data_IF_970274565020
#
_entry.id   IF_970274565020
#
_cell.length_a   1.000
_cell.length_b   1.000
_cell.length_c   1.000
_cell.angle_alpha   90.00
_cell.angle_beta   90.00
_cell.angle_gamma   90.00
#
_symmetry.space_group_name_H-M   'P 1'
#
loop_
_entity.id
_entity.type
_entity.pdbx_description
1 polymer ?
#
# COMPACT_ATOMS: atom_id res chain seq x y z
N UNK A 1 0.20 -8.30 23.85
CA UNK A 1 0.94 -8.54 22.40
C UNK A 1 2.54 -8.96 22.40
N UNK A 2 2.43 -9.25 21.71
CA UNK A 2 3.71 -11.07 21.93
C UNK A 2 5.34 -9.53 21.84
N UNK A 3 5.21 -8.57 20.78
CA UNK A 3 6.45 -7.58 20.49
C UNK A 3 6.22 -6.63 21.50
N UNK A 4 5.60 -6.04 22.50
CA UNK A 4 5.32 -5.02 23.07
C UNK A 4 5.88 -3.43 22.29
N UNK A 5 5.55 -3.50 21.10
CA UNK A 5 5.97 -2.50 20.20
C UNK A 5 4.96 -1.18 19.66
N UNK A 6 5.05 0.14 19.54
CA UNK A 6 4.13 0.10 18.76
C UNK A 6 3.08 -0.19 17.98
N UNK A 7 2.27 0.00 17.17
CA UNK A 7 1.25 -0.85 16.03
C UNK A 7 0.47 0.18 15.36
N UNK A 8 0.61 0.40 14.29
CA UNK A 8 -0.15 1.33 13.59
C UNK A 8 -0.55 0.32 12.29
N UNK A 9 -1.72 1.64 11.98
CA UNK A 9 -2.11 0.51 9.97
C UNK A 9 -1.71 1.54 8.84
N UNK A 10 -1.30 1.04 7.76
CA UNK A 10 -1.13 1.99 6.82
C UNK A 10 -2.19 1.27 5.88
N UNK A 11 -2.52 2.72 5.07
CA UNK A 11 -4.09 2.53 4.79
C UNK A 11 -3.88 2.28 3.20
N UNK A 12 -4.54 0.81 2.57
CA UNK A 12 -3.83 1.44 1.29
C UNK A 12 -5.70 0.81 0.13
N UNK A 13 -5.38 1.27 -1.03
CA UNK A 13 -6.91 0.99 -1.67
C UNK A 13 -6.00 0.72 -2.94
N UNK A 14 -6.55 -0.47 -3.71
CA UNK A 14 -7.05 -0.84 -5.06
C UNK A 14 -7.24 0.55 -5.74
N UNK A 15 -6.53 0.45 -6.91
CA UNK A 15 -6.83 1.28 -8.21
C UNK A 15 -7.46 0.58 -9.57
N UNK A 16 -8.96 0.76 -9.04
CA UNK A 16 -9.47 -0.31 -10.19
C UNK A 16 -9.82 0.28 -11.56
N UNK A 17 -9.53 -0.62 -12.42
CA UNK A 17 -10.06 -0.14 -14.15
C UNK A 17 -11.19 0.11 -14.34
N UNK A 18 -11.68 1.53 -14.95
CA UNK A 18 -12.51 1.74 -14.97
C UNK A 18 -13.78 1.03 -16.17
N UNK A 19 -13.30 0.22 -16.73
CA UNK A 19 -13.84 -1.12 -17.30
C UNK A 19 -14.26 -2.13 -17.27
N UNK A 20 -13.84 -2.09 -15.67
CA UNK A 20 -13.60 -3.81 -15.56
C UNK A 20 -13.26 -3.41 -13.96
N UNK A 21 -14.20 -3.26 -13.06
CA UNK A 21 -14.16 -2.61 -11.64
C UNK A 21 -13.41 -4.30 -10.63
N UNK A 22 -13.35 -5.02 -11.49
CA UNK A 22 -12.97 -6.24 -10.09
C UNK A 22 -11.46 -6.22 -10.40
N UNK A 23 -11.16 -5.87 -11.68
CA UNK A 23 -9.26 -5.56 -12.33
C UNK A 23 -9.08 -4.61 -11.37
N UNK A 24 -7.99 -4.45 -10.36
CA UNK A 24 -6.67 -3.69 -9.94
C UNK A 24 -5.93 -3.26 -10.98
N UNK A 25 -5.83 -2.43 -11.57
CA UNK A 25 -4.81 -1.35 -12.17
C UNK A 25 -3.59 -1.43 -11.45
N UNK A 26 -3.59 -1.03 -9.79
CA UNK A 26 -2.31 -1.19 -9.21
C UNK A 26 -2.94 -0.64 -7.89
N UNK A 27 -2.49 0.18 -6.48
CA UNK A 27 -2.90 0.27 -5.29
C UNK A 27 -2.18 2.07 -5.02
N UNK A 28 -3.22 2.59 -4.38
CA UNK A 28 -2.87 3.85 -3.46
C UNK A 28 -2.64 3.83 -1.80
N UNK A 29 -1.47 4.15 -1.81
CA UNK A 29 -1.43 4.66 -0.77
C UNK A 29 -1.23 6.05 0.07
N UNK A 30 -1.47 6.01 0.97
CA UNK A 30 -1.93 7.59 1.73
C UNK A 30 -0.65 7.74 1.96
N UNK A 31 -0.40 9.13 2.97
CA UNK A 31 0.45 9.92 3.14
C UNK A 31 0.78 11.42 2.79
N UNK A 32 1.89 12.79 3.13
CA UNK A 32 2.34 13.81 2.85
C UNK A 32 2.12 13.74 1.30
N UNK A 33 2.94 12.63 0.74
CA UNK A 33 2.48 12.43 -0.66
C UNK A 33 1.90 11.54 -0.69
N UNK A 34 0.88 10.96 -1.42
CA UNK A 34 -0.02 9.67 -2.33
C UNK A 34 0.83 9.09 -2.38
N UNK A 35 0.95 7.58 -3.17
CA UNK A 35 2.16 6.95 -3.65
C UNK A 35 1.14 5.86 -4.37
N UNK A 36 1.06 6.00 -5.89
CA UNK A 36 0.62 5.26 -6.78
C UNK A 36 1.66 3.98 -7.45
N UNK A 37 1.13 2.46 -7.23
CA UNK A 37 2.01 1.92 -7.67
C UNK A 37 0.72 1.03 -8.64
N UNK A 38 1.33 0.43 -10.08
CA UNK A 38 0.76 0.02 -10.78
C UNK A 38 0.93 -1.69 -10.74
N UNK A 39 0.54 -2.35 -11.32
CA UNK A 39 0.30 -3.96 -11.72
C UNK A 39 1.35 -4.36 -12.86
N UNK A 40 2.59 -4.79 -13.41
CA UNK A 40 3.07 -4.81 -14.35
C UNK A 40 2.04 -4.91 -15.39
N UNK A 41 0.94 -6.08 -15.30
CA UNK A 41 0.06 -6.29 -16.37
C UNK A 41 -0.69 -5.10 -16.79
N UNK A 42 -0.89 -4.02 -16.11
CA UNK A 42 -1.92 -2.90 -16.43
C UNK A 42 -0.96 -2.19 -17.93
N UNK A 43 0.32 -2.34 -17.34
CA UNK A 43 1.06 -1.47 -18.58
C UNK A 43 0.66 -1.82 -19.51
N UNK A 44 0.45 -2.63 -20.03
CA UNK A 44 -0.18 -4.08 -21.28
C UNK A 44 -1.60 -2.95 -22.01
N UNK A 45 -2.26 -2.65 -20.99
CA UNK A 45 -3.39 -2.30 -20.76
C UNK A 45 -3.44 -0.57 -21.36
N UNK A 46 -2.04 0.31 -21.60
CA UNK A 46 -2.17 1.48 -21.76
C UNK A 46 -3.20 2.76 -21.27
N UNK A 47 -3.48 2.26 -19.97
CA UNK A 47 -4.81 3.53 -19.51
C UNK A 47 -3.86 4.60 -19.53
N UNK A 48 -4.69 6.06 -19.60
CA UNK A 48 -4.67 6.87 -19.33
C UNK A 48 -3.79 7.63 -17.77
N UNK A 49 -2.92 8.40 -17.82
CA UNK A 49 -2.67 9.16 -16.81
C UNK A 49 -3.91 9.36 -15.74
N UNK A 50 -4.51 10.31 -16.62
CA UNK A 50 -6.07 10.88 -16.41
C UNK A 50 -7.15 10.25 -15.53
N UNK A 51 -7.19 9.15 -16.37
CA UNK A 51 -7.80 7.36 -16.03
C UNK A 51 -7.25 7.61 -14.61
N UNK A 52 -6.03 7.04 -14.17
CA UNK A 52 -5.29 6.46 -13.59
C UNK A 52 -5.55 7.53 -12.22
N UNK A 53 -5.23 8.46 -12.23
CA UNK A 53 -5.05 9.69 -11.43
C UNK A 53 -6.42 10.24 -10.65
N UNK A 54 -7.73 9.81 -11.86
CA UNK A 54 -9.13 9.98 -11.16
C UNK A 54 -9.77 8.84 -10.19
N UNK A 55 -8.98 7.86 -10.77
CA UNK A 55 -9.27 6.35 -10.29
C UNK A 55 -8.68 6.75 -8.32
N UNK A 56 -7.23 6.83 -8.54
CA UNK A 56 -6.98 7.04 -7.30
C UNK A 56 -7.50 7.88 -6.51
N UNK A 57 -7.88 9.68 -7.06
CA UNK A 57 -8.41 10.38 -6.07
C UNK A 57 -9.49 9.88 -5.68
N UNK A 58 -10.48 8.76 -5.79
CA UNK A 58 -11.78 8.34 -5.68
C UNK A 58 -10.98 7.49 -4.13
N UNK A 59 -10.24 6.20 -4.35
CA UNK A 59 -9.57 5.94 -3.68
C UNK A 59 -9.03 6.30 -2.54
N UNK A 60 -8.24 7.37 -2.42
CA UNK A 60 -7.53 8.62 -1.63
C UNK A 60 -8.63 8.89 -0.48
N UNK A 61 -10.01 10.13 -0.93
CA UNK A 61 -11.37 10.17 -0.49
C UNK A 61 -11.25 8.73 0.59
N UNK A 62 -11.62 7.80 0.47
CA UNK A 62 -12.07 6.32 0.91
C UNK A 62 -11.25 6.48 1.82
N UNK A 63 -9.63 6.21 1.70
CA UNK A 63 -8.54 6.31 2.85
C UNK A 63 -8.68 7.17 3.85
N UNK A 64 -8.69 8.58 3.38
CA UNK A 64 -9.38 9.35 4.50
C UNK A 64 -10.37 9.75 5.33
N UNK A 65 -11.57 9.28 4.49
CA UNK A 65 -12.56 8.52 5.43
C UNK A 65 -12.79 7.21 6.42
N UNK A 66 -11.33 6.31 5.98
CA UNK A 66 -11.68 5.40 6.54
C UNK A 66 -10.18 5.97 8.06
N UNK A 67 -9.31 7.01 7.91
CA UNK A 67 -7.75 7.38 8.98
C UNK A 67 -9.21 7.73 9.92
N UNK A 68 -9.84 8.76 9.24
CA UNK A 68 -10.25 9.58 10.78
C UNK A 68 -11.51 8.53 11.48
N UNK A 69 -12.22 7.57 10.84
CA UNK A 69 -12.69 6.05 11.84
C UNK A 69 -11.72 5.54 12.73
N UNK A 70 -10.79 4.93 11.74
CA UNK A 70 -9.72 4.29 12.49
C UNK A 70 -8.32 4.63 13.70
N UNK A 71 -8.33 5.82 13.26
CA UNK A 71 -7.35 6.29 14.04
C UNK A 71 -7.75 7.53 15.14
N UNK A 72 -8.91 7.71 14.87
CA UNK A 72 -10.26 8.63 15.63
C UNK A 72 -8.92 10.15 16.31
N UNK A 73 -8.66 10.76 15.23
CA UNK A 73 -7.43 11.81 15.78
C UNK A 73 -5.85 11.46 16.33
N UNK A 74 -5.66 9.88 16.30
CA UNK A 74 -4.61 9.72 16.80
C UNK A 74 -3.65 9.98 15.33
N UNK A 75 -2.02 10.50 16.01
CA UNK A 75 -1.17 10.60 14.66
C UNK A 75 -0.76 9.20 14.57
N UNK A 76 -0.29 9.15 13.33
CA UNK A 76 0.68 7.83 12.59
C UNK A 76 1.92 8.08 13.68
N UNK A 77 2.44 6.64 13.46
CA UNK A 77 3.50 5.98 14.42
C UNK A 77 4.29 6.84 13.15
N UNK A 78 5.61 7.28 13.29
CA UNK A 78 6.96 7.51 12.83
C UNK A 78 7.74 6.11 12.41
N UNK A 79 8.17 5.86 11.46
CA UNK A 79 8.86 5.04 11.17
C UNK A 79 10.37 5.32 10.72
N UNK A 80 10.72 6.14 10.63
CA UNK A 80 12.12 7.50 10.86
C UNK A 80 13.27 6.84 11.13
N UNK A 81 14.20 6.30 11.10
CA UNK A 81 15.18 5.80 12.10
C UNK A 81 15.08 4.35 12.91
N UNK A 82 13.73 3.72 12.80
CA UNK A 82 13.22 2.50 13.58
C UNK A 82 13.17 0.96 12.20
N UNK A 83 13.34 -0.27 13.37
CA UNK A 83 12.73 -1.41 11.94
C UNK A 83 11.40 -1.28 12.36
N UNK A 84 11.02 -1.25 11.26
CA UNK A 84 9.19 -0.83 10.54
C UNK A 84 8.95 -2.97 10.37
N UNK A 85 7.83 -3.24 10.91
CA UNK A 85 7.54 -4.59 10.59
C UNK A 85 6.02 -4.47 9.80
N UNK A 86 6.53 -4.53 8.73
CA UNK A 86 4.83 -4.41 7.67
C UNK A 86 4.03 -5.58 7.57
N UNK A 87 3.38 -5.88 8.37
CA UNK A 87 2.77 -7.44 8.45
C UNK A 87 0.80 -7.21 7.94
N UNK A 88 0.87 -8.65 6.97
CA UNK A 88 -0.08 -8.84 6.40
C UNK A 88 -0.78 -9.85 6.33
N UNK A 89 -2.21 -10.37 6.36
CA UNK A 89 -2.73 -11.75 6.66
C UNK A 89 -2.32 -13.05 4.98
N UNK A 90 -1.89 -12.09 4.24
CA UNK A 90 -1.68 -12.81 3.17
C UNK A 90 -1.22 -12.04 1.64
N UNK A 91 -0.57 -12.39 0.99
CA UNK A 91 -0.24 -11.37 -0.09
C UNK A 91 -0.67 -11.90 -1.97
N UNK A 92 -1.41 -11.71 -2.69
CA UNK A 92 -2.32 -11.43 -3.64
C UNK A 92 -1.51 -11.28 -4.51
N UNK A 93 -1.51 -10.33 -5.47
CA UNK A 93 -0.82 -9.42 -6.12
C UNK A 93 0.08 -8.93 -6.33
N UNK A 94 0.23 -8.66 -5.00
CA UNK A 94 1.55 -7.97 -4.35
C UNK A 94 1.35 -6.26 -4.83
N UNK A 95 0.80 -5.71 -5.45
CA UNK A 95 0.67 -4.40 -5.46
C UNK A 95 0.48 -3.24 -4.22
N UNK A 96 -0.72 -3.88 -3.68
CA UNK A 96 -0.65 -3.26 -2.33
C UNK A 96 0.10 -3.38 -1.46
N UNK A 97 1.06 -4.21 -1.18
CA UNK A 97 2.35 -4.77 -0.25
C UNK A 97 3.46 -4.14 -0.97
N UNK A 98 3.79 -3.49 -2.33
CA UNK A 98 4.36 -2.69 -2.89
C UNK A 98 4.17 -1.41 -2.65
N UNK A 99 2.91 -1.15 -2.81
CA UNK A 99 2.73 0.44 -2.47
C UNK A 99 2.99 0.92 -1.02
N UNK A 100 2.54 0.13 -0.21
CA UNK A 100 2.84 0.61 1.52
C UNK A 100 4.69 0.41 1.68
N UNK A 101 5.51 -0.62 1.21
CA UNK A 101 6.83 -0.89 1.08
C UNK A 101 7.31 0.34 0.51
N UNK A 102 7.05 0.65 -0.40
CA UNK A 102 7.34 2.42 -1.08
C UNK A 102 7.06 3.18 -0.06
N UNK A 103 5.72 3.89 -0.07
CA UNK A 103 5.41 4.67 1.47
C UNK A 103 6.22 4.85 2.84
N UNK A 104 6.21 3.43 2.98
CA UNK A 104 7.25 3.19 4.01
C UNK A 104 8.63 3.51 3.80
N UNK A 105 9.60 2.91 3.06
CA UNK A 105 10.52 3.42 2.41
C UNK A 105 10.73 4.91 2.63
N UNK A 106 9.98 5.84 2.13
CA UNK A 106 10.22 7.25 2.12
C UNK A 106 10.56 7.67 3.35
N UNK A 107 9.71 7.50 4.54
CA UNK A 107 9.74 7.63 5.87
C UNK A 107 11.65 6.89 5.74
N UNK A 108 12.40 6.45 5.78
CA UNK A 108 13.61 6.29 5.99
C UNK A 108 13.46 5.49 7.16
N UNK A 109 13.34 4.06 7.27
CA UNK A 109 13.52 3.56 8.56
C UNK A 109 14.80 2.41 8.60
N UNK A 110 15.20 2.52 9.56
CA UNK A 110 16.43 1.96 9.18
C UNK A 110 16.47 0.48 9.38
N UNK A 111 15.43 -0.15 9.18
CA UNK A 111 15.02 -1.65 8.73
C UNK A 111 13.57 -1.52 8.15
N UNK A 112 13.06 -2.08 7.24
CA UNK A 112 11.93 -2.57 6.67
C UNK A 112 11.78 -3.86 6.80
N UNK A 113 10.85 -5.03 7.47
CA UNK A 113 10.31 -6.52 7.19
C UNK A 113 8.95 -6.12 6.61
N UNK A 114 9.21 -7.29 5.80
CA UNK A 114 7.32 -7.50 5.30
C UNK A 114 7.70 -9.16 6.66
N UNK A 115 6.53 -9.11 7.36
CA UNK A 115 5.62 -10.40 7.26
C UNK A 115 5.06 -11.23 7.00
N UNK A 116 4.61 -11.91 6.66
CA UNK A 116 3.11 -12.68 5.83
C UNK A 116 3.07 -14.03 6.57
N UNK A 117 2.10 -14.70 6.55
CA UNK A 117 2.12 -16.33 7.06
C UNK A 117 1.98 -16.96 5.74
N UNK A 118 1.78 -16.53 4.85
CA UNK A 118 1.54 -17.28 3.33
C UNK A 118 1.48 -15.99 2.30
N UNK A 119 2.66 -16.31 0.88
CA UNK A 119 2.30 -15.33 -0.10
C UNK A 119 2.99 -16.46 -1.36
N UNK A 120 2.05 -16.37 -2.74
CA UNK A 120 3.04 -17.01 -4.28
C UNK A 120 4.39 -16.52 -4.06
N UNK A 121 5.11 -17.43 -4.32
CA UNK A 121 6.49 -17.41 -4.73
C UNK A 121 6.58 -16.41 -5.91
N UNK A 122 5.73 -16.46 -6.76
CA UNK A 122 5.53 -15.17 -8.15
C UNK A 122 5.51 -14.29 -6.99
N UNK A 123 4.91 -13.43 -6.41
CA UNK A 123 4.73 -12.13 -5.73
C UNK A 123 6.10 -12.35 -4.85
N UNK A 124 6.74 -12.60 -4.53
CA UNK A 124 7.74 -12.71 -3.45
C UNK A 124 9.20 -12.18 -4.40
N UNK A 125 9.27 -12.74 -5.24
CA UNK A 125 9.92 -12.56 -6.73
C UNK A 125 10.31 -11.45 -7.06
N UNK A 126 9.46 -10.20 -6.73
CA UNK A 126 9.47 -8.99 -7.07
C UNK A 126 9.97 -7.82 -6.14
N UNK A 127 9.85 -8.24 -4.63
CA UNK A 127 10.31 -7.74 -3.58
C UNK A 127 11.78 -7.73 -3.08
N UNK A 128 12.42 -8.57 -3.80
CA UNK A 128 13.56 -8.68 -3.01
C UNK A 128 14.63 -7.39 -3.59
N UNK A 129 14.43 -6.21 -3.87
CA UNK A 129 14.92 -5.17 -4.04
C UNK A 129 15.16 -4.24 -3.02
#
# INVERSE_FOLDING_TARGET
KVLRRPLDIVLVRKIRAPFQPELALGAVVDGDRPEIVLNDFAKGLEPSEEAINAAAALELKEIERRRAIYLCGRHPEAAQGRTAILVDDGLATGATARAAIRALRRQHPKRLVLALPVAPTDSLAGDRA
#
